data_IF_424559876441
#
_entry.id   IF_424559876441
#
_cell.length_a   1.000
_cell.length_b   1.000
_cell.length_c   1.000
_cell.angle_alpha   90.00
_cell.angle_beta   90.00
_cell.angle_gamma   90.00
#
_symmetry.space_group_name_H-M   'P 1'
#
loop_
_entity.id
_entity.type
_entity.pdbx_description
1 polymer ?
#
# COMPACT_ATOMS: atom_id res chain seq x y z
N UNK A 1 -19.71 -14.65 25.72
CA UNK A 1 -18.72 -15.03 24.31
C UNK A 1 -19.64 -14.35 23.09
N UNK A 2 -21.15 -14.41 23.41
CA UNK A 2 -21.56 -13.47 22.10
C UNK A 2 -21.06 -12.19 22.05
N UNK A 3 -20.96 -11.40 22.43
CA UNK A 3 -20.22 -9.95 22.84
C UNK A 3 -19.08 -10.31 21.99
N UNK A 4 -17.79 -10.80 22.32
CA UNK A 4 -16.82 -11.34 21.13
C UNK A 4 -16.43 -11.30 19.83
N UNK A 5 -17.78 -12.13 19.83
CA UNK A 5 -18.10 -12.82 18.64
C UNK A 5 -18.55 -11.94 17.59
N UNK A 6 -19.51 -10.60 18.30
CA UNK A 6 -20.09 -9.56 17.48
C UNK A 6 -18.65 -8.68 16.73
N UNK A 7 -17.81 -8.48 17.87
CA UNK A 7 -16.52 -7.31 17.93
C UNK A 7 -16.23 -8.21 16.88
N UNK A 8 -15.78 -9.40 16.67
CA UNK A 8 -14.84 -10.21 15.74
C UNK A 8 -15.54 -9.88 14.39
N UNK A 9 -16.54 -10.27 14.12
CA UNK A 9 -17.57 -9.75 13.20
C UNK A 9 -17.34 -8.44 11.88
N UNK A 10 -16.90 -7.62 13.52
CA UNK A 10 -16.53 -5.94 12.74
C UNK A 10 -15.16 -5.74 12.48
N UNK A 11 -14.04 -6.37 12.87
CA UNK A 11 -12.99 -6.41 12.33
C UNK A 11 -12.96 -7.33 11.56
N UNK A 12 -13.42 -8.39 10.83
CA UNK A 12 -13.33 -8.66 9.90
C UNK A 12 -14.09 -8.47 8.76
N UNK A 13 -15.19 -7.50 9.05
CA UNK A 13 -15.49 -6.26 7.69
C UNK A 13 -14.66 -5.76 7.60
N UNK A 14 -13.64 -4.77 8.36
CA UNK A 14 -12.81 -3.60 8.42
C UNK A 14 -11.55 -4.14 7.72
N UNK A 15 -11.19 -5.99 7.88
CA UNK A 15 -10.47 -6.27 7.40
C UNK A 15 -10.92 -6.64 5.55
N UNK A 16 -11.86 -7.02 5.46
CA UNK A 16 -12.63 -7.06 3.82
C UNK A 16 -11.86 -5.59 3.45
N UNK A 17 -12.88 -4.66 3.99
CA UNK A 17 -12.23 -2.94 3.65
C UNK A 17 -10.84 -2.62 3.29
N UNK A 18 -10.30 -3.32 4.38
CA UNK A 18 -8.34 -3.23 3.90
C UNK A 18 -7.41 -3.43 2.71
N UNK A 19 -8.43 -5.14 2.20
CA UNK A 19 -7.99 -6.08 1.10
C UNK A 19 -8.25 -5.16 0.37
N UNK A 20 -10.00 -4.58 0.06
CA UNK A 20 -10.28 -4.01 -1.24
C UNK A 20 -9.93 -2.88 -1.52
N UNK A 21 -8.53 -1.97 -0.52
CA UNK A 21 -8.44 -0.56 -0.40
C UNK A 21 -6.82 -1.11 -0.84
N UNK A 22 -6.22 -2.33 -0.50
CA UNK A 22 -4.83 -2.16 -1.37
C UNK A 22 -5.15 -2.91 -2.56
N UNK A 23 -6.13 -3.71 -3.13
CA UNK A 23 -6.76 -3.90 -4.32
C UNK A 23 -6.08 -2.68 -5.26
N UNK A 24 -7.10 -2.05 -4.73
CA UNK A 24 -7.27 -0.58 -5.67
C UNK A 24 -6.00 0.44 -5.77
N UNK A 25 -5.62 0.43 -4.80
CA UNK A 25 -3.89 1.14 -4.71
C UNK A 25 -2.88 0.23 -5.55
N UNK A 26 -3.30 -1.02 -5.40
CA UNK A 26 -2.02 -1.86 -5.90
C UNK A 26 -2.03 -1.65 -7.58
N UNK A 27 -3.74 -1.29 -8.35
CA UNK A 27 -3.99 -1.27 -9.53
C UNK A 27 -3.59 0.09 -10.16
N UNK A 28 -4.26 1.13 -8.88
CA UNK A 28 -3.32 2.63 -9.40
C UNK A 28 -1.35 2.84 -9.46
N UNK A 29 -0.94 1.21 -8.81
CA UNK A 29 0.32 1.37 -8.98
C UNK A 29 0.64 1.05 -10.39
N UNK A 30 0.15 -0.17 -10.73
CA UNK A 30 -0.06 -0.42 -12.33
C UNK A 30 -0.24 0.47 -13.37
N UNK A 31 -1.26 1.54 -13.08
CA UNK A 31 -1.09 2.51 -13.87
C UNK A 31 0.23 3.64 -14.02
N UNK A 32 0.19 3.86 -12.42
CA UNK A 32 1.56 4.33 -12.80
C UNK A 32 2.75 4.07 -13.17
N UNK A 33 3.16 2.60 -13.27
CA UNK A 33 3.93 1.83 -13.97
C UNK A 33 4.22 1.66 -15.36
N UNK A 34 2.94 2.01 -16.09
CA UNK A 34 2.98 2.29 -17.40
C UNK A 34 2.92 3.63 -17.75
N UNK A 35 2.55 4.50 -16.92
CA UNK A 35 2.88 5.99 -17.25
C UNK A 35 4.57 6.15 -16.96
N UNK A 36 5.34 6.19 -15.91
CA UNK A 36 6.62 5.68 -15.72
C UNK A 36 7.44 5.26 -17.12
N UNK A 37 6.60 3.89 -17.41
CA UNK A 37 7.33 3.34 -18.55
C UNK A 37 7.60 4.10 -19.80
N UNK A 38 6.41 4.54 -20.21
CA UNK A 38 6.18 5.45 -21.11
C UNK A 38 6.68 7.01 -21.84
N UNK A 39 7.65 7.62 -20.40
CA UNK A 39 7.97 8.68 -19.99
C UNK A 39 9.46 7.94 -19.74
N UNK A 40 9.48 6.75 -20.01
CA UNK A 40 11.37 6.19 -19.89
C UNK A 40 12.28 6.76 -18.06
N UNK A 41 11.59 6.99 -17.29
CA UNK A 41 10.76 7.08 -15.69
C UNK A 41 11.28 6.10 -15.15
N UNK A 42 12.25 5.86 -13.54
CA UNK A 42 13.01 4.83 -12.95
C UNK A 42 11.31 4.50 -12.15
N UNK A 43 11.17 3.24 -11.58
CA UNK A 43 10.16 2.53 -10.88
C UNK A 43 10.29 3.69 -8.96
N UNK A 44 11.57 3.14 -8.99
CA UNK A 44 12.04 3.62 -7.64
C UNK A 44 12.42 5.30 -7.05
N UNK A 45 11.49 5.57 -6.76
CA UNK A 45 11.60 6.92 -6.10
C UNK A 45 11.80 7.17 -4.62
N UNK A 46 13.36 7.30 -3.99
CA UNK A 46 13.37 7.20 -2.38
C UNK A 46 13.03 8.61 -2.01
N UNK A 47 12.85 9.58 -2.73
CA UNK A 47 12.53 11.00 -2.21
C UNK A 47 10.71 10.71 -2.16
N UNK A 48 10.41 10.15 -2.83
CA UNK A 48 8.63 9.82 -2.71
C UNK A 48 8.39 8.84 -1.75
N UNK A 49 8.98 7.95 -1.87
CA UNK A 49 8.55 6.97 -1.24
C UNK A 49 9.31 7.72 0.95
N UNK A 50 10.34 8.41 1.14
CA UNK A 50 10.61 8.95 2.50
C UNK A 50 9.43 9.88 2.52
N UNK A 51 8.98 10.90 1.66
CA UNK A 51 8.07 11.41 2.03
C UNK A 51 6.18 11.16 2.41
N UNK A 52 6.04 9.59 1.86
CA UNK A 52 4.89 9.31 1.87
C UNK A 52 5.39 8.46 2.92
N UNK A 53 6.22 7.91 3.79
CA UNK A 53 6.80 7.68 5.16
C UNK A 53 6.58 8.36 6.12
N UNK A 54 6.67 9.49 6.33
CA UNK A 54 7.13 10.71 7.21
C UNK A 54 5.74 11.27 7.14
N UNK A 55 4.88 10.92 5.97
CA UNK A 55 3.26 11.46 6.15
C UNK A 55 2.60 10.19 6.71
N UNK A 56 3.08 9.16 6.53
CA UNK A 56 2.03 8.58 7.07
C UNK A 56 1.96 7.90 8.82
N UNK A 57 3.95 7.87 8.98
CA UNK A 57 4.33 8.08 10.35
C UNK A 57 3.29 9.08 11.89
N UNK A 58 3.66 10.24 10.74
CA UNK A 58 2.50 11.56 11.41
C UNK A 58 1.60 10.93 11.60
N UNK A 59 0.72 10.74 10.61
CA UNK A 59 -1.13 10.19 11.01
C UNK A 59 -1.04 9.06 11.86
N UNK A 60 -0.22 8.28 11.79
CA UNK A 60 -0.44 7.04 12.83
C UNK A 60 -0.12 7.38 14.39
N UNK A 61 0.79 8.27 14.39
CA UNK A 61 1.12 9.01 15.73
C UNK A 61 -0.69 9.82 16.40
N UNK A 62 -0.96 10.91 15.23
CA UNK A 62 -2.06 11.66 15.74
C UNK A 62 -3.35 10.42 15.98
N UNK A 63 -3.23 9.55 15.12
CA UNK A 63 -4.27 8.38 15.53
C UNK A 63 -4.38 7.05 16.54
N UNK A 64 -3.03 7.85 17.45
CA UNK A 64 -2.65 6.66 18.33
C UNK A 64 -2.12 5.13 18.50
N UNK A 65 -1.93 4.95 17.08
CA UNK A 65 -0.71 3.69 16.47
C UNK A 65 0.71 4.14 16.87
N UNK A 66 0.86 2.78 17.12
CA UNK A 66 2.33 2.63 17.42
C UNK A 66 3.31 2.94 15.58
N UNK A 67 4.05 4.25 15.60
CA UNK A 67 4.60 4.25 14.63
C UNK A 67 5.70 3.33 13.70
N UNK A 68 6.45 2.45 14.67
CA UNK A 68 7.12 1.87 13.97
C UNK A 68 6.45 0.64 13.73
N UNK A 69 5.88 0.09 14.18
CA UNK A 69 4.67 -0.85 13.94
C UNK A 69 3.42 -0.67 12.19
N UNK A 70 3.19 0.49 12.15
CA UNK A 70 2.78 0.87 11.10
C UNK A 70 4.20 1.12 9.95
N UNK A 71 5.36 1.62 10.41
CA UNK A 71 6.37 1.82 9.68
C UNK A 71 6.25 0.01 8.68
N UNK A 72 6.45 -0.34 9.59
CA UNK A 72 7.05 -2.36 9.03
C UNK A 72 5.81 -2.96 7.78
N UNK A 73 4.37 -2.60 8.11
CA UNK A 73 3.54 -2.43 7.56
C UNK A 73 3.51 -1.91 6.27
N UNK A 74 3.48 -0.45 6.27
CA UNK A 74 3.43 0.30 5.29
C UNK A 74 5.19 0.03 4.08
N UNK A 75 5.96 -0.57 4.59
CA UNK A 75 7.17 -1.31 3.76
C UNK A 75 6.76 -1.75 3.16
N UNK A 76 6.04 -3.01 3.09
CA UNK A 76 5.42 -4.06 2.46
C UNK A 76 4.40 -3.67 1.43
N UNK A 77 3.41 -2.51 2.29
CA UNK A 77 2.06 -1.68 0.96
C UNK A 77 3.35 -0.69 -0.32
N UNK A 78 4.54 -0.86 0.24
CA UNK A 78 5.05 0.34 -0.83
C UNK A 78 5.69 -1.23 -1.79
N UNK A 79 6.72 -2.25 -1.10
CA UNK A 79 6.74 -2.90 -1.98
C UNK A 79 6.02 -3.44 -2.46
N UNK A 80 4.88 -3.74 -2.31
CA UNK A 80 3.81 -4.23 -3.36
C UNK A 80 3.67 -3.54 -4.14
N UNK A 81 3.53 -2.49 -4.36
CA UNK A 81 3.34 -0.78 -5.48
C UNK A 81 4.86 -0.92 -6.37
N UNK A 82 5.68 -1.35 -5.64
CA UNK A 82 7.16 -1.39 -6.93
C UNK A 82 6.71 -2.92 -7.70
N UNK A 83 6.58 -3.67 -6.75
CA UNK A 83 6.35 -5.05 -7.65
C UNK A 83 5.05 -4.45 -8.65
N UNK A 84 4.09 -4.01 -8.14
CA UNK A 84 2.93 -4.07 -8.84
C UNK A 84 3.31 -2.60 -10.79
N UNK A 85 4.16 -1.82 -10.40
CA UNK A 85 4.71 -1.05 -11.29
C UNK A 85 5.92 -1.69 -12.35
N UNK A 86 6.16 -2.55 -11.60
CA UNK A 86 7.06 -3.45 -12.67
C UNK A 86 6.68 -4.55 -13.65
N UNK A 87 5.88 -5.21 -12.94
CA UNK A 87 5.02 -5.93 -13.37
C UNK A 87 4.69 -6.03 -15.16
N UNK A 88 4.05 -4.47 -14.99
CA UNK A 88 4.04 -3.92 -16.91
C UNK A 88 4.87 -3.96 -17.24
N UNK A 89 6.13 -3.88 -17.09
CA UNK A 89 7.10 -3.86 -17.68
C UNK A 89 7.70 -5.52 -18.47
N UNK A 90 6.93 -6.36 -17.72
CA UNK A 90 7.22 -7.61 -17.91
C UNK A 90 5.85 -8.28 -19.21
N UNK A 91 4.95 -7.81 -18.92
CA UNK A 91 3.43 -8.05 -19.42
C UNK A 91 3.77 -8.17 -21.16
N UNK A 92 4.72 -7.27 -21.71
CA UNK A 92 4.68 -7.32 -23.26
C UNK A 92 5.38 -8.52 -23.84
N UNK A 93 6.30 -9.47 -23.05
CA UNK A 93 7.20 -10.67 -23.73
C UNK A 93 6.52 -11.82 -23.73
N UNK A 94 5.16 -11.85 -24.15
CA UNK A 94 4.12 -12.78 -24.40
C UNK A 94 3.02 -12.93 -25.74
#
# INVERSE_FOLDING_TARGET
MEKVAKLREKIDRIDETILLLLKRRNEISKIIGSIKREHGMLIRDPKRENEKFNHILKKATELGLNPEEIKKLYQIIIDMSVKAQESVYIDRNI
#
